data_IF_707343115765
#
_entry.id   IF_707343115765
#
_cell.length_a   1.000
_cell.length_b   1.000
_cell.length_c   1.000
_cell.angle_alpha   90.00
_cell.angle_beta   90.00
_cell.angle_gamma   90.00
#
_symmetry.space_group_name_H-M   'P 1'
#
loop_
_entity.id
_entity.type
_entity.pdbx_description
1 polymer ?
#
# COMPACT_ATOMS: atom_id res chain seq x y z
N UNK A 1 -22.86 -3.00 -1.54
CA UNK A 1 -21.27 -3.40 -0.64
C UNK A 1 -21.07 -3.33 0.39
N UNK A 2 -20.44 -4.19 1.56
CA UNK A 2 -20.33 -3.97 2.99
C UNK A 2 -19.08 -4.01 3.25
N UNK A 3 -18.46 -2.72 3.60
CA UNK A 3 -17.06 -2.46 3.45
C UNK A 3 -16.47 -2.52 5.35
N UNK A 4 -15.39 -3.87 5.00
CA UNK A 4 -14.30 -4.53 6.24
C UNK A 4 -12.93 -3.58 6.16
N UNK A 5 -13.39 -2.74 7.39
CA UNK A 5 -12.07 -2.15 7.04
C UNK A 5 -11.03 -2.62 8.95
N UNK A 6 -9.86 -3.55 8.07
CA UNK A 6 -8.76 -3.72 9.03
C UNK A 6 -7.23 -3.32 9.17
N UNK A 7 -6.99 -1.58 8.28
CA UNK A 7 -6.34 -1.11 8.45
C UNK A 7 -5.37 -0.57 9.84
N UNK A 8 -4.28 -1.18 10.29
CA UNK A 8 -3.48 -0.76 11.49
C UNK A 8 -2.75 0.37 11.36
N UNK A 9 -3.20 1.50 12.41
CA UNK A 9 -2.73 2.79 11.93
C UNK A 9 -0.64 2.83 12.64
N UNK A 10 -0.31 2.63 11.68
CA UNK A 10 1.60 2.75 12.17
C UNK A 10 1.84 1.60 12.10
N UNK A 11 1.20 0.62 12.25
CA UNK A 11 1.45 -1.05 12.13
C UNK A 11 0.91 -2.10 11.41
N UNK A 12 0.11 -1.78 10.05
CA UNK A 12 0.19 -2.65 8.93
C UNK A 12 2.11 -3.32 8.70
N UNK A 13 2.77 -4.23 9.07
CA UNK A 13 3.61 -4.24 8.66
C UNK A 13 3.89 -5.95 7.89
N UNK A 14 3.19 -6.64 6.97
CA UNK A 14 2.97 -7.93 6.48
C UNK A 14 2.87 -8.34 7.77
N UNK A 15 2.90 -8.54 8.72
CA UNK A 15 2.83 -9.35 9.74
C UNK A 15 1.92 -10.39 9.52
N UNK A 16 2.27 -11.83 9.61
CA UNK A 16 1.92 -13.14 9.21
C UNK A 16 0.00 -13.19 9.92
N UNK A 17 -0.10 -12.86 11.27
CA UNK A 17 -1.11 -12.77 12.13
C UNK A 17 -2.61 -12.05 11.43
N UNK A 18 -1.94 -10.40 10.66
CA UNK A 18 -3.07 -9.92 9.59
C UNK A 18 -3.11 -10.47 8.67
N UNK A 19 -2.01 -11.49 7.66
CA UNK A 19 -2.43 -12.63 6.69
C UNK A 19 -3.33 -13.64 7.22
N UNK A 20 -3.24 -14.27 8.08
CA UNK A 20 -4.33 -14.96 8.80
C UNK A 20 -5.56 -14.70 9.02
N UNK A 21 -5.64 -13.16 9.92
CA UNK A 21 -6.82 -12.44 10.11
C UNK A 21 -7.58 -12.38 8.75
N UNK A 22 -7.12 -12.08 7.70
CA UNK A 22 -7.53 -12.08 6.26
C UNK A 22 -8.18 -13.15 5.51
N UNK A 23 -7.11 -14.24 5.99
CA UNK A 23 -7.70 -15.75 5.21
C UNK A 23 -8.80 -15.98 5.99
N UNK A 24 -8.90 -15.82 7.39
CA UNK A 24 -10.13 -16.44 7.66
C UNK A 24 -11.34 -15.63 8.15
N UNK A 25 -11.30 -14.57 7.55
CA UNK A 25 -11.97 -13.38 7.10
C UNK A 25 -13.02 -13.78 5.80
N UNK A 26 -14.34 -13.70 5.68
CA UNK A 26 -14.69 -13.85 4.82
C UNK A 26 -15.12 -12.41 4.03
N UNK A 27 -14.59 -12.43 2.61
CA UNK A 27 -14.46 -11.65 2.08
C UNK A 27 -14.45 -11.82 0.33
N UNK A 28 -15.89 -11.42 -0.55
CA UNK A 28 -15.77 -11.56 -1.83
C UNK A 28 -14.59 -10.85 -3.08
N UNK A 29 -14.28 -9.50 -2.01
CA UNK A 29 -13.24 -8.62 -2.58
C UNK A 29 -12.43 -8.50 -1.89
N UNK A 30 -11.08 -8.39 -2.09
CA UNK A 30 -9.71 -8.11 -0.89
C UNK A 30 -8.95 -6.93 -1.59
N UNK A 31 -9.08 -6.12 -0.93
CA UNK A 31 -7.49 -5.05 -1.32
C UNK A 31 -6.55 -4.90 -0.33
N UNK A 32 -5.35 -5.10 -0.80
CA UNK A 32 -4.18 -4.75 0.33
C UNK A 32 -3.66 -3.85 -0.28
N UNK A 33 -3.29 -2.64 0.92
CA UNK A 33 -2.43 -1.68 0.69
C UNK A 33 -0.77 -2.23 1.39
N UNK A 34 0.28 -2.03 1.08
CA UNK A 34 1.42 -2.18 1.53
C UNK A 34 2.36 -0.94 1.28
N UNK A 35 3.39 -0.75 1.92
CA UNK A 35 4.22 0.27 2.04
C UNK A 35 4.47 1.33 3.39
N UNK A 36 4.01 2.38 3.03
CA UNK A 36 4.80 3.43 4.41
C UNK A 36 5.13 3.01 5.50
N UNK A 37 4.03 2.19 6.13
CA UNK A 37 4.71 1.97 7.90
C UNK A 37 6.08 1.03 7.86
N UNK A 38 6.42 0.34 6.91
CA UNK A 38 7.44 -0.73 6.68
C UNK A 38 8.77 0.09 6.33
N UNK A 39 8.46 1.41 5.90
CA UNK A 39 9.40 2.38 5.16
C UNK A 39 9.76 3.31 6.24
N UNK A 40 8.61 3.86 6.86
CA UNK A 40 8.61 4.75 8.10
C UNK A 40 9.27 4.22 9.75
N UNK A 41 9.30 2.20 9.78
CA UNK A 41 9.99 1.98 10.61
C UNK A 41 11.52 1.29 10.62
N UNK A 42 11.24 1.36 9.22
CA UNK A 42 12.52 0.55 8.63
C UNK A 42 12.47 -0.99 9.15
N UNK A 43 11.38 -1.53 9.00
CA UNK A 43 10.90 -2.60 9.88
C UNK A 43 11.93 -3.90 8.97
N UNK A 44 12.15 -3.85 7.82
CA UNK A 44 12.93 -5.08 7.08
C UNK A 44 13.41 -4.75 5.54
N UNK A 45 14.13 -5.17 5.13
CA UNK A 45 15.29 -4.79 4.17
C UNK A 45 14.90 -5.51 2.75
N UNK A 46 14.69 -4.98 1.61
CA UNK A 46 14.66 -5.64 0.47
C UNK A 46 14.54 -7.40 0.50
N UNK A 47 15.82 -7.51 0.40
CA UNK A 47 15.72 -9.41 0.89
C UNK A 47 14.84 -9.96 1.84
N UNK A 48 14.34 -9.35 2.29
CA UNK A 48 12.96 -9.63 3.17
C UNK A 48 11.53 -9.62 2.86
N UNK A 49 12.43 -8.13 2.15
CA UNK A 49 10.21 -7.63 1.48
C UNK A 49 9.83 -8.51 0.56
N UNK A 50 10.60 -9.23 -0.25
CA UNK A 50 9.83 -9.56 -1.58
C UNK A 50 9.45 -11.10 -0.87
N UNK A 51 10.06 -12.04 0.24
CA UNK A 51 9.66 -13.11 0.58
C UNK A 51 8.07 -13.02 1.75
N UNK A 52 8.42 -11.99 2.37
CA UNK A 52 7.56 -11.49 2.75
C UNK A 52 5.70 -11.11 2.09
N UNK A 53 5.79 -10.50 1.17
CA UNK A 53 5.06 -9.91 0.11
C UNK A 53 4.74 -11.63 -0.18
N UNK A 54 5.08 -12.23 -1.00
CA UNK A 54 5.10 -13.67 -1.71
C UNK A 54 4.00 -14.75 -0.14
N UNK A 55 4.64 -14.46 1.06
CA UNK A 55 4.18 -15.27 2.15
C UNK A 55 2.82 -14.77 2.95
N UNK A 56 3.06 -13.43 2.67
CA UNK A 56 1.33 -12.58 2.64
C UNK A 56 0.14 -13.46 2.02
N UNK A 57 0.71 -13.19 0.60
CA UNK A 57 -0.14 -13.17 -0.37
C UNK A 57 -1.02 -14.88 -0.26
N UNK A 58 0.30 -15.62 -0.26
CA UNK A 58 -0.16 -17.25 -0.16
C UNK A 58 -0.85 -17.49 0.96
N UNK A 59 -0.64 -17.08 2.19
CA UNK A 59 -1.52 -16.91 3.80
C UNK A 59 -2.81 -16.54 3.23
N UNK A 60 -3.42 -15.36 2.61
CA UNK A 60 -4.74 -15.13 2.14
C UNK A 60 -5.46 -15.98 1.04
N UNK A 61 -4.85 -16.33 0.11
CA UNK A 61 -5.17 -17.30 -1.07
C UNK A 61 -5.45 -18.55 -0.61
N UNK A 62 -5.05 -18.72 0.65
CA UNK A 62 -5.39 -20.60 1.49
C UNK A 62 -6.98 -20.08 2.37
N UNK A 63 -7.35 -18.90 1.94
CA UNK A 63 -8.30 -18.68 2.40
C UNK A 63 -9.36 -18.52 1.46
N UNK A 64 -9.03 -17.41 0.05
CA UNK A 64 -9.75 -16.86 -0.38
C UNK A 64 -9.24 -17.46 -1.81
N UNK A 65 -8.95 -18.49 -2.80
CA UNK A 65 -8.44 -19.15 -3.68
C UNK A 65 -8.56 -18.60 -5.00
N UNK A 66 -9.78 -17.89 -4.90
CA UNK A 66 -10.43 -17.14 -6.14
C UNK A 66 -10.69 -15.90 -5.89
N UNK A 67 -10.87 -15.23 -5.10
CA UNK A 67 -11.63 -13.89 -4.93
C UNK A 67 -10.62 -12.95 -5.47
N UNK A 68 -11.67 -12.09 -6.23
CA UNK A 68 -10.49 -10.58 -6.86
C UNK A 68 -9.54 -10.28 -5.60
N UNK A 69 -8.23 -10.54 -5.59
CA UNK A 69 -7.29 -9.33 -4.88
C UNK A 69 -6.69 -8.50 -5.40
N UNK A 70 -6.88 -6.90 -5.00
CA UNK A 70 -6.30 -5.82 -5.24
C UNK A 70 -4.48 -5.47 -4.52
N UNK A 71 -3.59 -5.75 -5.17
CA UNK A 71 -2.71 -5.00 -4.02
C UNK A 71 -2.51 -3.42 -4.60
N UNK A 72 -2.46 -3.02 -3.41
CA UNK A 72 -1.96 -1.02 -3.85
C UNK A 72 -0.83 -0.62 -3.29
N UNK A 73 0.02 -0.14 -4.12
CA UNK A 73 1.54 0.32 -3.90
C UNK A 73 1.17 1.63 -3.17
N UNK A 74 2.24 2.18 -2.11
CA UNK A 74 2.14 3.46 -1.18
C UNK A 74 2.01 4.51 -2.17
N UNK A 75 1.30 5.17 -1.55
CA UNK A 75 0.88 7.06 -2.30
C UNK A 75 2.13 7.33 -2.32
N UNK A 76 2.39 8.85 -3.09
CA UNK A 76 3.24 9.50 -2.20
C UNK A 76 3.36 9.82 -1.10
N UNK A 77 4.49 10.20 -0.43
CA UNK A 77 5.12 10.87 0.71
C UNK A 77 6.47 11.34 0.73
N UNK A 78 6.98 12.24 0.11
CA UNK A 78 7.95 12.98 -0.23
C UNK A 78 8.80 12.69 0.51
N UNK A 79 8.47 12.51 2.35
CA UNK A 79 9.74 12.52 3.27
C UNK A 79 10.26 10.91 3.10
N UNK A 80 9.64 10.15 2.40
CA UNK A 80 10.14 8.51 2.45
C UNK A 80 9.95 8.19 0.72
N UNK A 81 10.08 9.22 0.06
CA UNK A 81 10.08 9.18 -1.40
C UNK A 81 11.76 8.34 -1.85
N UNK A 82 12.42 8.71 -1.76
CA UNK A 82 14.00 8.76 -1.81
C UNK A 82 14.63 8.62 -0.88
N UNK A 83 14.14 8.29 0.35
CA UNK A 83 15.19 8.21 1.97
C UNK A 83 14.67 7.45 2.91
N UNK A 84 15.34 6.44 2.97
CA UNK A 84 14.48 5.18 3.78
C UNK A 84 14.03 5.83 5.41
N UNK A 85 13.42 5.01 6.09
CA UNK A 85 13.27 5.05 7.65
C UNK A 85 14.91 4.93 8.67
N UNK A 86 14.58 5.51 9.54
CA UNK A 86 12.88 5.59 10.17
C UNK A 86 12.45 7.36 10.16
N UNK A 87 11.30 6.86 10.52
CA UNK A 87 10.24 8.32 10.34
C UNK A 87 10.23 8.96 12.01
N UNK A 88 10.79 10.27 12.28
CA UNK A 88 10.74 10.43 13.61
C UNK A 88 9.82 12.01 13.11
N UNK A 89 8.86 12.24 14.69
CA UNK A 89 8.25 13.64 14.52
C UNK A 89 10.08 14.66 14.29
N UNK A 90 8.89 15.71 13.86
CA UNK A 90 9.58 17.01 13.58
C UNK A 90 8.88 18.48 13.59
N UNK A 91 8.87 18.84 14.87
CA UNK A 91 8.40 20.32 15.75
C UNK A 91 9.04 21.23 14.71
N UNK A 92 7.93 21.90 13.71
CA UNK A 92 8.35 23.47 13.50
C UNK A 92 7.25 24.54 13.96
N UNK A 93 7.25 25.49 14.22
CA UNK A 93 6.61 26.40 14.68
C UNK A 93 5.15 26.11 15.31
N UNK A 94 5.47 25.49 16.40
CA UNK A 94 4.28 24.64 17.26
C UNK A 94 3.90 23.34 16.43
N UNK A 95 3.48 23.28 15.39
CA UNK A 95 3.17 22.34 14.17
C UNK A 95 3.99 20.73 14.34
N UNK A 96 3.62 19.62 14.89
CA UNK A 96 3.87 18.57 14.76
C UNK A 96 3.96 17.43 13.49
N UNK A 97 5.49 17.91 12.14
CA UNK A 97 5.15 16.72 11.08
C UNK A 97 5.81 15.64 11.35
N UNK A 98 5.97 15.18 9.96
CA UNK A 98 6.99 13.91 10.37
C UNK A 98 8.32 13.76 9.29
N UNK A 99 9.52 13.30 9.31
CA UNK A 99 10.44 13.43 8.51
C UNK A 99 11.25 11.87 8.41
N UNK A 100 11.71 11.34 7.65
CA UNK A 100 12.73 10.29 7.40
C UNK A 100 14.11 10.93 8.23
N UNK A 101 14.73 10.25 8.77
CA UNK A 101 15.82 10.28 9.56
C UNK A 101 17.10 9.20 9.22
N UNK A 102 16.71 8.55 8.19
CA UNK A 102 18.01 7.46 7.21
C UNK A 102 18.38 8.17 6.40
N UNK A 103 19.70 7.64 5.61
CA UNK A 103 20.47 7.81 4.72
C UNK A 103 19.86 7.75 3.35
N UNK A 104 19.63 8.69 2.44
CA UNK A 104 19.53 8.15 1.15
C UNK A 104 20.20 7.02 0.25
N UNK A 105 21.43 7.28 0.70
CA UNK A 105 22.33 6.16 0.41
C UNK A 105 22.46 4.55 0.74
N UNK A 106 21.82 4.85 1.85
CA UNK A 106 21.60 3.24 2.12
C UNK A 106 19.96 2.28 1.27
N UNK A 107 19.45 3.01 0.48
CA UNK A 107 18.64 2.21 -0.61
C UNK A 107 19.36 1.55 -1.25
N UNK A 108 20.75 2.16 -1.97
CA UNK A 108 21.43 1.25 -2.83
C UNK A 108 22.31 0.22 -1.51
N UNK A 109 21.96 -0.04 -0.27
CA UNK A 109 22.58 -1.14 0.54
C UNK A 109 21.53 -2.63 1.16
N UNK A 110 20.01 -1.90 0.20
CA UNK A 110 19.01 -2.86 0.45
C UNK A 110 18.01 -1.91 1.63
N UNK A 111 17.95 -1.06 1.84
CA UNK A 111 16.87 -0.41 2.90
C UNK A 111 15.85 0.13 1.78
N UNK A 112 14.56 -0.38 2.30
CA UNK A 112 13.29 -0.08 1.37
C UNK A 112 12.88 1.41 1.32
N UNK A 113 12.81 2.27 0.46
CA UNK A 113 11.82 3.42 0.24
C UNK A 113 10.70 3.22 -0.84
N UNK A 114 9.57 4.18 -0.72
CA UNK A 114 8.53 4.14 -1.15
C UNK A 114 8.76 3.83 -2.86
N UNK A 115 9.61 4.01 -3.30
CA UNK A 115 9.67 4.10 -4.84
C UNK A 115 10.22 2.48 -4.79
N UNK A 116 11.32 2.11 -4.19
CA UNK A 116 11.89 0.47 -4.01
C UNK A 116 10.47 -0.33 -4.07
N UNK A 117 9.93 -0.10 -2.59
CA UNK A 117 8.52 -0.84 -2.51
C UNK A 117 7.47 -0.78 -3.82
N UNK A 118 7.17 0.27 -4.34
CA UNK A 118 6.56 0.56 -5.76
C UNK A 118 6.84 -0.57 -6.99
N UNK A 119 8.19 -0.54 -7.18
CA UNK A 119 8.84 -1.20 -7.89
C UNK A 119 8.62 -2.87 -7.43
N UNK A 120 8.59 -2.82 -6.41
CA UNK A 120 8.83 -4.83 -6.00
C UNK A 120 7.63 -5.17 -5.94
N UNK A 121 6.86 -4.07 -5.86
CA UNK A 121 5.36 -4.65 -5.68
C UNK A 121 4.74 -4.84 -6.98
N UNK A 122 5.20 -4.06 -7.88
CA UNK A 122 4.46 -4.33 -9.33
C UNK A 122 5.34 -5.77 -9.84
N UNK A 123 6.40 -5.33 -9.33
CA UNK A 123 7.15 -6.72 -10.18
C UNK A 123 7.09 -8.04 -9.67
N UNK A 124 6.42 -7.97 -8.16
CA UNK A 124 6.00 -9.48 -7.77
C UNK A 124 4.61 -9.75 -8.02
N UNK A 125 3.26 -8.56 -8.47
CA UNK A 125 2.38 -8.90 -8.84
C UNK A 125 2.47 -9.16 -10.48
N UNK A 126 3.38 -8.67 -10.80
CA UNK A 126 3.30 -9.09 -12.74
C UNK A 126 3.69 -10.54 -12.55
N UNK A 127 4.70 -10.98 -12.09
CA UNK A 127 5.52 -12.57 -11.76
C UNK A 127 4.13 -12.91 -11.92
N UNK A 128 3.22 -12.97 -10.23
CA UNK A 128 2.30 -13.77 -10.08
C UNK A 128 0.99 -13.94 -10.63
N UNK A 129 0.75 -12.97 -11.54
CA UNK A 129 -0.59 -12.49 -12.38
C UNK A 129 -0.64 -13.23 -13.73
N UNK A 130 0.66 -14.36 -14.00
CA UNK A 130 1.30 -15.17 -15.35
C UNK A 130 0.26 -16.44 -14.40
N UNK A 131 0.42 -16.86 -13.30
CA UNK A 131 -0.35 -18.02 -12.73
C UNK A 131 -1.81 -17.68 -11.82
N UNK A 132 -2.43 -16.39 -11.23
CA UNK A 132 -2.96 -15.89 -10.33
C UNK A 132 -3.98 -14.92 -10.85
N UNK A 133 -4.79 -15.30 -11.95
CA UNK A 133 -5.55 -14.04 -12.86
C UNK A 133 -6.39 -13.27 -12.19
N UNK A 134 -6.57 -13.95 -10.68
CA UNK A 134 -7.74 -12.78 -9.85
C UNK A 134 -6.57 -11.76 -8.77
N UNK A 135 -4.97 -11.94 -9.06
CA UNK A 135 -4.38 -10.95 -8.54
C UNK A 135 -4.64 -9.61 -9.77
N UNK A 136 -4.57 -8.47 -8.63
CA UNK A 136 -3.83 -7.17 -9.73
C UNK A 136 -3.55 -6.16 -8.98
N UNK A 137 -2.97 -5.64 -9.81
CA UNK A 137 -1.63 -4.01 -8.75
C UNK A 137 -2.44 -2.72 -9.29
N UNK A 138 -2.32 -1.81 -8.40
CA UNK A 138 -2.87 -0.70 -8.35
C UNK A 138 -1.70 0.33 -7.92
N UNK A 139 -0.86 0.88 -8.95
CA UNK A 139 0.00 1.78 -8.65
C UNK A 139 -0.98 2.84 -7.16
N UNK A 140 0.02 3.24 -6.81
CA UNK A 140 -0.47 4.22 -5.62
C UNK A 140 -0.17 5.62 -6.14
N UNK A 141 0.57 5.68 -6.96
CA UNK A 141 1.20 7.16 -7.21
C UNK A 141 -0.64 7.73 -8.13
N UNK A 142 -1.07 6.76 -9.01
CA UNK A 142 -2.13 7.35 -9.35
C UNK A 142 -3.38 7.55 -8.68
N UNK A 143 -3.66 7.15 -7.34
CA UNK A 143 -4.22 7.87 -6.18
C UNK A 143 -4.40 9.15 -5.59
N UNK A 144 -2.68 9.23 -5.59
CA UNK A 144 -2.18 10.67 -5.33
C UNK A 144 -0.30 10.46 -5.37
N UNK A 145 -0.15 11.42 -6.36
CA UNK A 145 1.35 11.47 -6.96
C UNK A 145 1.78 12.62 -6.52
N UNK A 146 2.44 13.21 -7.75
CA UNK A 146 3.25 14.57 -7.15
C UNK A 146 2.38 15.50 -7.30
N UNK A 147 1.48 15.82 -8.32
CA UNK A 147 0.51 17.06 -9.41
C UNK A 147 -0.56 17.21 -8.14
N UNK A 148 -1.17 16.50 -6.78
CA UNK A 148 -1.84 15.78 -6.15
C UNK A 148 -1.23 17.02 -5.20
N UNK A 149 0.22 16.29 -4.51
CA UNK A 149 0.80 17.06 -3.49
C UNK A 149 1.12 18.37 -3.88
N UNK A 150 1.36 18.83 -4.95
CA UNK A 150 1.39 20.47 -5.44
C UNK A 150 0.25 20.96 -4.93
N UNK A 151 -1.11 20.56 -5.32
CA UNK A 151 -2.66 20.74 -5.14
C UNK A 151 -3.10 20.84 -3.29
N UNK A 152 -2.85 19.74 -3.24
CA UNK A 152 -3.67 19.43 -1.45
C UNK A 152 -2.20 18.52 -0.42
N UNK A 153 -1.17 19.11 -0.29
CA UNK A 153 -0.05 18.54 0.30
C UNK A 153 -0.53 18.45 1.63
N UNK A 154 0.67 17.26 1.93
CA UNK A 154 0.34 16.85 3.35
C UNK A 154 0.74 16.97 4.40
N UNK A 155 -0.46 17.45 5.57
CA UNK A 155 -0.72 18.61 6.64
C UNK A 155 0.83 17.84 7.44
N UNK A 156 1.04 17.18 7.90
CA UNK A 156 1.77 16.80 8.72
C UNK A 156 3.21 16.52 7.89
N UNK A 157 3.16 16.29 6.59
CA UNK A 157 4.35 15.61 5.99
C UNK A 157 4.19 14.12 5.53
N UNK A 158 3.21 13.46 6.22
CA UNK A 158 2.73 12.13 6.05
C UNK A 158 1.29 11.66 6.18
N UNK A 159 0.37 12.50 6.52
CA UNK A 159 -1.23 12.01 6.22
C UNK A 159 -1.72 13.03 4.85
N UNK A 160 -2.52 12.17 3.98
CA UNK A 160 -3.47 12.93 3.54
C UNK A 160 -4.73 13.67 4.47
N UNK A 161 -4.99 14.64 3.82
CA UNK A 161 -5.94 15.37 4.33
C UNK A 161 -7.42 14.64 3.62
N UNK A 162 -8.63 15.44 4.62
CA UNK A 162 -9.96 14.76 3.98
C UNK A 162 -10.37 15.07 2.70
N UNK A 163 -9.86 16.10 1.88
CA UNK A 163 -10.06 16.32 0.35
C UNK A 163 -9.02 15.44 -0.18
N UNK A 164 -8.13 15.04 0.25
CA UNK A 164 -7.17 14.20 -0.48
C UNK A 164 -7.30 12.82 -0.41
N UNK A 165 -8.35 12.32 0.89
CA UNK A 165 -8.90 11.44 1.22
C UNK A 165 -10.07 10.85 0.23
N UNK A 166 -11.09 11.72 -0.28
CA UNK A 166 -12.10 11.66 -1.41
C UNK A 166 -12.06 11.67 -2.62
N UNK A 167 -10.40 12.59 -3.14
CA UNK A 167 -10.19 12.16 -4.29
C UNK A 167 -9.54 10.48 -4.67
N UNK A 168 -8.55 10.49 -3.66
CA UNK A 168 -8.10 8.95 -3.38
C UNK A 168 -9.13 7.99 -3.58
N UNK A 169 -10.99 7.75 -2.67
CA UNK A 169 -11.10 7.58 -2.60
C UNK A 169 -12.14 7.64 -4.32
N UNK A 170 -12.82 8.53 -4.95
CA UNK A 170 -12.79 8.63 -5.84
C UNK A 170 -12.12 7.73 -7.22
N UNK A 171 -10.93 7.57 -7.02
CA UNK A 171 -9.87 7.04 -8.24
C UNK A 171 -9.94 5.27 -7.99
N UNK A 172 -10.06 5.44 -6.75
CA UNK A 172 -10.03 3.88 -5.85
C UNK A 172 -11.23 3.78 -6.78
N UNK A 173 -11.99 3.95 -6.35
CA UNK A 173 -13.78 3.79 -6.93
C UNK A 173 -14.06 3.44 -8.23
N UNK A 174 -13.22 4.20 -9.38
CA UNK A 174 -13.51 4.59 -10.71
C UNK A 174 -12.44 3.22 -11.25
N UNK A 175 -11.31 2.87 -10.43
CA UNK A 175 -10.40 2.15 -11.22
C UNK A 175 -11.02 0.52 -10.41
N UNK A 176 -11.26 0.48 -9.16
CA UNK A 176 -12.08 -0.91 -9.02
C UNK A 176 -13.00 -1.49 -9.32
N UNK A 177 -14.23 -0.84 -9.41
CA UNK A 177 -15.29 -1.07 -9.56
C UNK A 177 -15.76 -0.28 -11.08
N UNK A 178 -15.17 0.38 -11.41
CA UNK A 178 -15.21 0.73 -13.14
C UNK A 178 -15.56 -0.70 -14.20
N UNK A 179 -15.37 0.08 -15.56
CA UNK A 179 -15.67 -1.13 -16.53
C UNK A 179 -13.87 -1.59 -16.60
N UNK A 180 -14.47 -2.92 -16.73
CA UNK A 180 -12.82 -3.37 -16.80
C UNK A 180 -11.78 -3.49 -15.30
N UNK A 181 -12.43 -2.96 -14.23
CA UNK A 181 -11.72 -2.75 -13.33
C UNK A 181 -11.88 -4.41 -12.69
N UNK A 182 -10.86 -4.12 -12.04
CA UNK A 182 -10.95 -5.79 -10.86
C UNK A 182 -11.56 -6.23 -10.05
N UNK A 183 -12.53 -5.59 -9.67
CA UNK A 183 -13.62 -5.77 -9.02
C UNK A 183 -15.08 -5.46 -9.84
N UNK A 184 -15.14 -5.36 -11.14
CA UNK A 184 -16.17 -4.93 -12.13
C UNK A 184 -17.42 -6.12 -12.04
N UNK A 185 -17.24 -7.67 -12.08
CA UNK A 185 -17.86 -8.41 -11.90
C UNK A 185 -18.20 -8.85 -10.63
N UNK A 186 -17.72 -8.42 -9.94
CA UNK A 186 -18.48 -8.60 -8.48
C UNK A 186 -19.93 -7.71 -7.98
N UNK A 187 -20.04 -6.80 -9.55
CA UNK A 187 -21.57 -6.01 -9.11
C UNK A 187 -22.78 -6.67 -9.68
N UNK A 188 -22.37 -8.15 -10.21
CA UNK A 188 -23.19 -8.59 -11.24
C UNK A 188 -23.54 -10.07 -10.15
N UNK A 189 -23.32 -10.69 -8.98
CA UNK A 189 -23.70 -11.54 -8.41
C UNK A 189 -24.95 -10.93 -7.04
N UNK A 190 -25.81 -11.35 -7.17
CA UNK A 190 -26.70 -10.53 -5.79
C UNK A 190 -26.83 -11.47 -4.46
#
# INVERSE_FOLDING_TARGET
>A
MELVNVSLAGSALLDPFTACALRDTPADLISVKIGINLVNRDAMGLSDFGPAVHAFLDTVRDGHPTAPLLVVSPILCPAQEDTPGPAAPDVRDGRVGFTALGDPADAARGKLTLRVVREELARIVAERAACDPWLSYLDGLTLYGEADHAELPLPDRLHPDAAAHRRMGERFGAFAFGPGGPFAGAAEHP
#
